data_IF_276841635607
#
_entry.id   IF_276841635607
#
_cell.length_a   1.000
_cell.length_b   1.000
_cell.length_c   1.000
_cell.angle_alpha   90.00
_cell.angle_beta   90.00
_cell.angle_gamma   90.00
#
_symmetry.space_group_name_H-M   'P 1'
#
loop_
_entity.id
_entity.type
_entity.pdbx_description
1 polymer ?
#
# COMPACT_ATOMS: atom_id res chain seq x y z
N UNK A 1 -8.83 26.96 -26.07
CA UNK A 1 -7.11 26.22 -24.89
C UNK A 1 -6.93 24.55 -25.06
N UNK A 2 -6.13 23.71 -25.71
CA UNK A 2 -6.22 22.02 -25.92
C UNK A 2 -5.73 21.96 -24.74
N UNK A 3 -6.37 20.63 -24.19
CA UNK A 3 -6.37 19.80 -22.91
C UNK A 3 -4.89 19.85 -22.35
N UNK A 4 -4.07 19.50 -23.73
CA UNK A 4 -2.36 19.19 -23.59
C UNK A 4 -1.44 20.38 -23.49
N UNK A 5 -2.10 21.58 -23.57
CA UNK A 5 -1.73 22.81 -23.20
C UNK A 5 -1.76 22.65 -21.54
N UNK A 6 -3.12 22.73 -20.91
CA UNK A 6 -3.24 22.85 -19.53
C UNK A 6 -2.78 21.78 -18.93
N UNK A 7 -2.34 20.26 -19.42
CA UNK A 7 -1.57 19.21 -19.06
C UNK A 7 -0.28 19.77 -18.54
N UNK A 8 0.58 20.22 -19.86
CA UNK A 8 1.86 20.72 -20.11
C UNK A 8 2.37 21.73 -18.87
N UNK A 9 1.48 22.91 -18.80
CA UNK A 9 1.50 24.01 -17.84
C UNK A 9 1.46 23.30 -16.15
N UNK A 10 0.83 22.20 -15.73
CA UNK A 10 0.42 21.54 -14.52
C UNK A 10 1.44 20.83 -14.18
N UNK A 11 2.02 19.48 -15.01
CA UNK A 11 3.35 19.17 -14.96
C UNK A 11 4.38 19.89 -14.87
N UNK A 12 4.71 21.00 -16.04
CA UNK A 12 6.09 22.01 -15.16
C UNK A 12 6.10 22.50 -13.82
N UNK A 13 4.85 23.27 -13.60
CA UNK A 13 4.56 23.56 -12.10
C UNK A 13 4.28 22.71 -11.27
N UNK A 14 4.50 21.61 -11.50
CA UNK A 14 4.64 20.44 -10.26
C UNK A 14 6.24 19.94 -10.38
N UNK A 15 6.52 20.08 -11.45
CA UNK A 15 7.93 20.00 -11.80
C UNK A 15 9.24 21.22 -11.33
N UNK A 16 8.73 22.74 -11.50
CA UNK A 16 9.15 23.69 -10.57
C UNK A 16 9.23 23.33 -9.03
N UNK A 17 7.88 22.78 -8.41
CA UNK A 17 7.57 22.68 -7.15
C UNK A 17 8.47 21.72 -6.70
N UNK A 18 8.87 20.85 -7.20
CA UNK A 18 9.71 19.51 -6.44
C UNK A 18 11.16 20.21 -6.79
N UNK A 19 11.38 21.12 -7.80
CA UNK A 19 12.59 21.80 -7.67
C UNK A 19 13.14 22.80 -6.54
N UNK A 20 12.17 22.88 -6.34
CA UNK A 20 12.09 24.07 -5.09
C UNK A 20 12.79 24.11 -4.13
N UNK A 21 13.09 22.48 -3.64
CA UNK A 21 13.57 22.10 -2.43
C UNK A 21 15.05 22.66 -2.87
N UNK A 22 15.73 22.55 -3.45
CA UNK A 22 16.98 23.23 -3.95
C UNK A 22 17.45 24.29 -3.32
N UNK A 23 16.53 25.18 -3.08
CA UNK A 23 15.98 26.95 -2.41
C UNK A 23 16.42 26.66 -1.10
N UNK A 24 15.04 26.29 -0.66
CA UNK A 24 14.89 25.77 1.03
C UNK A 24 13.33 24.75 0.94
N UNK A 25 13.21 24.42 1.90
CA UNK A 25 12.33 23.74 2.83
C UNK A 25 11.07 25.23 2.28
N UNK A 26 10.41 24.86 0.71
CA UNK A 26 8.64 25.94 0.67
C UNK A 26 8.08 25.24 0.74
N UNK A 27 7.17 25.98 1.44
CA UNK A 27 5.27 25.47 1.07
C UNK A 27 5.42 24.60 -0.22
N UNK A 28 5.71 25.31 -1.49
CA UNK A 28 5.83 24.75 -2.68
C UNK A 28 5.98 23.65 -2.84
N UNK A 29 7.29 23.05 -2.16
CA UNK A 29 7.84 21.82 -1.93
C UNK A 29 7.04 21.06 -1.10
N UNK A 30 7.01 21.34 0.13
CA UNK A 30 5.75 20.61 0.61
C UNK A 30 4.56 20.08 0.52
N UNK A 31 3.84 20.80 -0.65
CA UNK A 31 3.14 20.37 -1.46
C UNK A 31 2.77 19.39 -2.06
N UNK A 32 3.81 19.94 -3.36
CA UNK A 32 4.51 18.85 -4.40
C UNK A 32 4.59 17.51 -3.21
N UNK A 33 5.59 17.60 -2.70
CA UNK A 33 5.56 16.20 -2.01
C UNK A 33 4.09 15.47 -1.40
N UNK A 34 3.70 16.26 -0.73
CA UNK A 34 2.20 15.21 -0.01
C UNK A 34 1.24 15.17 -1.06
N UNK A 35 1.86 16.06 -2.25
CA UNK A 35 0.47 15.45 -3.67
C UNK A 35 0.84 14.03 -3.93
N UNK A 36 2.38 13.82 -4.39
CA UNK A 36 3.18 13.13 -4.66
C UNK A 36 3.05 11.30 -4.22
N UNK A 37 3.12 11.91 -2.55
CA UNK A 37 2.88 10.80 -1.39
C UNK A 37 1.89 10.21 -1.42
N UNK A 38 0.85 11.21 -2.00
CA UNK A 38 -1.12 10.91 -1.76
C UNK A 38 -1.56 10.00 -3.09
N UNK A 39 -0.82 10.65 -3.89
CA UNK A 39 -0.99 9.90 -5.37
C UNK A 39 -0.84 8.57 -5.34
N UNK A 40 0.98 7.96 -5.10
CA UNK A 40 0.68 7.00 -4.73
C UNK A 40 0.45 6.17 -4.14
N UNK A 41 -0.12 6.61 -2.60
CA UNK A 41 -0.71 5.60 -1.68
C UNK A 41 -2.24 5.40 -1.91
N UNK A 42 -3.19 6.54 -3.23
CA UNK A 42 -4.18 6.30 -3.79
C UNK A 42 -3.96 5.44 -4.91
N UNK A 43 -3.21 5.49 -5.57
CA UNK A 43 -2.80 4.37 -6.75
C UNK A 43 -2.64 2.97 -5.84
N UNK A 44 -1.85 2.57 -4.99
CA UNK A 44 -1.53 1.30 -4.14
C UNK A 44 -2.65 0.80 -3.63
N UNK A 45 -3.57 1.88 -2.80
CA UNK A 45 -4.72 1.53 -2.04
C UNK A 45 -6.00 0.75 -3.62
N UNK A 46 -6.20 1.29 -4.35
CA UNK A 46 -6.71 0.93 -5.53
C UNK A 46 -6.02 -0.27 -5.97
N UNK A 47 -4.92 -0.53 -6.07
CA UNK A 47 -4.65 -2.11 -7.09
C UNK A 47 -4.49 -2.67 -5.52
N UNK A 48 -4.51 -2.62 -4.54
CA UNK A 48 -4.24 -3.21 -3.44
C UNK A 48 -5.99 -4.56 -3.36
N UNK A 49 -7.15 -2.90 -2.69
CA UNK A 49 -8.49 -3.69 -3.40
C UNK A 49 -8.96 -4.43 -4.55
N UNK A 50 -9.06 -3.57 -5.77
CA UNK A 50 -9.38 -4.60 -6.57
C UNK A 50 -8.32 -5.45 -7.51
N UNK A 51 -7.82 -5.69 -7.29
CA UNK A 51 -6.91 -6.63 -7.75
C UNK A 51 -5.95 -8.25 -6.68
N UNK A 52 -6.28 -7.59 -5.59
CA UNK A 52 -6.16 -8.94 -3.89
C UNK A 52 -7.23 -8.91 -3.30
N UNK A 53 -7.63 -7.34 -2.86
CA UNK A 53 -8.45 -7.75 -1.42
C UNK A 53 -10.07 -8.51 -1.93
N UNK A 54 -10.65 -7.66 -3.11
CA UNK A 54 -11.80 -7.75 -3.59
C UNK A 54 -12.21 -9.45 -4.36
N UNK A 55 -10.67 -9.61 -5.22
CA UNK A 55 -11.28 -11.24 -5.70
C UNK A 55 -10.51 -12.23 -4.91
N UNK A 56 -9.33 -11.91 -4.21
CA UNK A 56 -8.55 -13.17 -3.21
C UNK A 56 -8.93 -13.33 -1.71
N UNK A 57 -9.82 -12.30 -1.43
CA UNK A 57 -10.29 -12.30 -0.24
C UNK A 57 -11.51 -12.38 -0.18
N UNK A 58 -12.28 -11.35 -0.65
CA UNK A 58 -13.32 -11.02 -0.09
C UNK A 58 -14.48 -11.96 -0.66
N UNK A 59 -14.27 -12.33 -2.32
CA UNK A 59 -14.89 -12.96 -2.95
C UNK A 59 -14.87 -14.63 -2.74
N UNK A 60 -13.63 -15.26 -2.66
CA UNK A 60 -13.71 -16.92 -2.24
C UNK A 60 -14.52 -17.24 -0.73
N UNK A 61 -13.94 -15.85 0.57
CA UNK A 61 -14.21 -15.90 1.42
C UNK A 61 -15.78 -16.02 1.34
N UNK A 62 -16.52 -15.34 1.00
CA UNK A 62 -18.41 -14.90 0.76
C UNK A 62 -19.04 -15.59 0.35
N UNK A 63 -18.35 -15.86 -1.18
CA UNK A 63 -19.31 -16.13 -2.06
C UNK A 63 -18.95 -17.76 -2.25
N UNK A 64 -18.05 -18.20 -2.43
CA UNK A 64 -17.44 -19.66 -2.66
C UNK A 64 -17.26 -20.39 -1.36
N UNK A 65 -17.22 -19.46 -0.16
CA UNK A 65 -17.20 -20.32 1.04
C UNK A 65 -16.35 -20.97 1.44
N UNK A 66 -14.82 -20.82 0.87
CA UNK A 66 -13.53 -21.47 1.19
C UNK A 66 -13.02 -21.49 2.20
N UNK A 67 -13.36 -22.19 3.19
CA UNK A 67 -13.06 -22.06 4.61
C UNK A 67 -11.34 -21.99 5.12
N UNK A 68 -10.67 -22.67 3.81
CA UNK A 68 -8.92 -22.09 3.93
C UNK A 68 -8.71 -20.91 4.40
N UNK A 69 -9.54 -19.90 3.81
CA UNK A 69 -8.91 -18.58 3.62
C UNK A 69 -8.87 -17.92 4.97
N UNK A 70 -9.49 -18.51 6.06
CA UNK A 70 -9.77 -18.32 7.08
C UNK A 70 -8.69 -18.25 8.03
N UNK A 71 -7.65 -18.93 8.06
CA UNK A 71 -6.39 -19.15 8.54
C UNK A 71 -5.82 -17.57 8.27
N UNK A 72 -5.37 -17.38 6.52
CA UNK A 72 -4.53 -15.85 6.30
C UNK A 72 -5.37 -14.67 7.19
N UNK A 73 -6.90 -15.14 6.93
CA UNK A 73 -8.06 -13.90 7.71
C UNK A 73 -7.31 -13.66 9.20
N UNK A 74 -7.22 -14.70 10.14
CA UNK A 74 -6.99 -14.95 11.16
C UNK A 74 -5.53 -13.93 11.54
N UNK A 75 -4.54 -14.76 10.72
CA UNK A 75 -3.50 -13.97 11.00
C UNK A 75 -3.32 -12.34 10.25
N UNK A 76 -4.44 -11.87 9.28
CA UNK A 76 -3.93 -10.56 9.17
C UNK A 76 -4.78 -9.76 9.77
N UNK A 77 -5.38 -10.48 10.55
CA UNK A 77 -6.28 -9.50 12.06
C UNK A 77 -5.44 -9.42 13.30
N UNK A 78 -4.51 -10.76 13.50
CA UNK A 78 -3.16 -10.48 14.45
C UNK A 78 -2.62 -9.23 13.97
N UNK A 79 -2.10 -8.64 12.92
CA UNK A 79 -1.38 -7.42 12.33
C UNK A 79 -2.01 -6.52 13.44
N UNK A 80 -3.35 -6.84 13.28
CA UNK A 80 -4.03 -5.06 13.95
C UNK A 80 -3.53 -4.80 15.79
N UNK A 81 -3.58 -6.38 16.31
CA UNK A 81 -3.20 -5.96 17.73
C UNK A 81 -2.16 -5.02 18.25
N UNK A 82 -1.36 -5.05 16.94
CA UNK A 82 0.55 -4.32 17.26
C UNK A 82 -0.42 -2.82 17.81
N UNK A 83 -1.74 -2.18 17.23
CA UNK A 83 -2.23 -0.75 17.90
C UNK A 83 -1.76 -0.67 19.42
N UNK A 84 -1.99 -1.95 19.93
CA UNK A 84 -2.18 -2.37 21.63
C UNK A 84 -1.26 -2.95 21.98
N UNK A 85 -0.20 -1.96 22.73
CA UNK A 85 1.06 -2.59 23.29
C UNK A 85 0.60 -3.81 24.43
N UNK A 86 -0.52 -4.29 24.62
CA UNK A 86 -0.75 -5.40 25.36
C UNK A 86 -1.00 -6.87 24.51
N UNK A 87 -1.15 -6.50 23.65
CA UNK A 87 -1.51 -7.55 22.48
C UNK A 87 -0.30 -7.52 21.81
N UNK A 88 0.35 -7.11 21.65
CA UNK A 88 1.18 -6.90 20.51
C UNK A 88 2.12 -7.92 20.20
N UNK A 89 2.28 -9.09 21.40
CA UNK A 89 2.77 -10.25 21.20
C UNK A 89 2.20 -11.25 20.16
N UNK A 90 0.77 -10.82 20.27
CA UNK A 90 0.41 -11.98 19.23
C UNK A 90 0.52 -11.56 17.82
N UNK A 91 0.89 -10.73 17.19
CA UNK A 91 1.48 -9.75 15.92
C UNK A 91 2.40 -10.84 15.46
N UNK A 92 3.59 -11.58 16.33
CA UNK A 92 4.44 -12.10 16.28
C UNK A 92 4.26 -13.69 15.65
N UNK A 93 3.26 -13.86 15.70
CA UNK A 93 2.77 -15.08 14.97
C UNK A 93 2.59 -15.04 13.52
N UNK A 94 1.85 -13.95 13.08
CA UNK A 94 1.73 -13.79 11.39
C UNK A 94 3.20 -13.32 11.34
N UNK A 95 4.23 -12.21 12.05
CA UNK A 95 5.42 -12.53 10.98
C UNK A 95 6.37 -13.42 11.34
N UNK A 96 6.11 -14.63 12.27
CA UNK A 96 6.68 -15.74 11.97
C UNK A 96 6.38 -16.56 10.71
N UNK A 97 4.87 -16.63 10.50
CA UNK A 97 4.61 -17.25 9.34
C UNK A 97 4.79 -16.63 7.82
N UNK A 98 4.72 -15.39 8.18
CA UNK A 98 5.19 -14.68 6.79
C UNK A 98 6.74 -14.51 6.61
N UNK A 99 7.63 -14.58 7.32
CA UNK A 99 8.96 -14.77 7.35
C UNK A 99 9.61 -16.28 6.54
N UNK A 100 8.45 -17.22 7.42
CA UNK A 100 8.75 -18.29 6.98
C UNK A 100 8.29 -19.17 5.58
N UNK A 101 7.33 -18.54 4.89
CA UNK A 101 6.56 -18.98 4.09
C UNK A 101 7.28 -17.79 2.94
N UNK A 102 7.70 -16.80 3.43
CA UNK A 102 8.64 -16.19 2.60
C UNK A 102 10.06 -16.63 2.10
N UNK A 103 10.76 -17.23 3.37
CA UNK A 103 11.75 -18.12 2.90
C UNK A 103 11.42 -19.12 2.03
N UNK A 104 10.22 -20.20 2.63
CA UNK A 104 10.48 -21.28 1.85
C UNK A 104 10.03 -21.05 0.15
N UNK A 105 9.53 -20.08 -0.10
CA UNK A 105 9.13 -19.26 -1.66
C UNK A 105 10.43 -19.14 -2.51
N UNK A 106 11.08 -18.59 -1.82
CA UNK A 106 12.68 -18.48 -1.99
C UNK A 106 13.03 -19.50 -2.28
N UNK A 107 13.58 -20.78 -1.79
CA UNK A 107 13.82 -22.09 -2.46
C UNK A 107 13.62 -22.51 -3.71
N UNK A 108 12.45 -22.78 -4.01
CA UNK A 108 12.32 -23.01 -5.01
C UNK A 108 12.11 -22.18 -6.39
N UNK A 109 13.41 -21.68 -6.30
CA UNK A 109 14.18 -20.67 -7.46
C UNK A 109 14.58 -21.54 -8.69
N UNK A 110 14.24 -21.78 -9.57
CA UNK A 110 14.39 -22.06 -10.87
C UNK A 110 14.53 -20.41 -12.12
#
# INVERSE_FOLDING_TARGET
>A
MSSELLGAWVATGLTLAIFSFLYKDNPFFKFGEHLYIGVSVGYSLTVLIFNFMLPKWWTPLFREGNMVLLVPTVLGLLIWTRFFPRFSWLSRWTFAFVVGFGAGVQIPRY
#
